data_IF_959092599596
#
_entry.id   IF_959092599596
#
_cell.length_a   1.000
_cell.length_b   1.000
_cell.length_c   1.000
_cell.angle_alpha   90.00
_cell.angle_beta   90.00
_cell.angle_gamma   90.00
#
_symmetry.space_group_name_H-M   'P 1'
#
loop_
_entity.id
_entity.type
_entity.pdbx_description
1 polymer ?
#
# COMPACT_ATOMS: atom_id res chain seq x y z
N UNK A 1 18.20 35.77 -23.51
CA UNK A 1 16.93 34.51 -22.65
C UNK A 1 17.46 33.83 -21.65
N UNK A 2 16.71 34.82 -20.14
CA UNK A 2 16.96 33.35 -19.22
C UNK A 2 16.03 32.25 -19.09
N UNK A 3 17.40 31.41 -18.98
CA UNK A 3 16.88 29.94 -18.96
C UNK A 3 15.80 29.79 -17.90
N UNK A 4 15.18 28.20 -17.89
CA UNK A 4 14.15 28.68 -17.02
C UNK A 4 15.21 27.46 -15.56
N UNK A 5 15.46 28.27 -15.21
CA UNK A 5 15.90 27.72 -13.45
C UNK A 5 15.16 26.35 -12.78
N UNK A 6 15.68 25.28 -13.42
CA UNK A 6 15.37 24.14 -12.68
C UNK A 6 14.80 24.39 -11.66
N UNK A 7 13.84 24.16 -10.86
CA UNK A 7 13.12 24.63 -9.83
C UNK A 7 13.79 23.22 -9.01
N UNK A 8 14.26 22.90 -7.71
CA UNK A 8 15.09 22.00 -7.43
C UNK A 8 14.09 21.74 -6.82
N UNK A 9 13.53 20.08 -6.92
CA UNK A 9 12.42 19.48 -5.57
C UNK A 9 13.15 20.09 -4.31
N UNK A 10 11.85 20.77 -3.84
CA UNK A 10 12.09 21.00 -2.56
C UNK A 10 11.89 19.60 -1.88
N UNK A 11 13.06 19.26 -0.68
CA UNK A 11 12.74 18.29 -0.13
C UNK A 11 11.56 18.12 0.36
N UNK A 12 10.84 17.12 0.14
CA UNK A 12 9.24 16.93 0.16
C UNK A 12 9.45 16.06 1.87
N UNK A 13 8.20 16.55 2.45
CA UNK A 13 8.16 16.15 4.48
C UNK A 13 8.97 14.43 3.59
N UNK A 14 9.48 14.21 4.82
CA UNK A 14 10.01 12.73 5.28
C UNK A 14 8.67 11.61 4.82
N UNK A 15 9.62 10.72 3.69
CA UNK A 15 8.55 9.86 3.72
C UNK A 15 7.89 9.29 4.89
N UNK A 16 6.31 9.32 4.71
CA UNK A 16 6.10 8.70 6.36
C UNK A 16 5.90 7.49 6.56
N UNK A 17 5.92 6.74 5.62
CA UNK A 17 6.16 5.32 5.22
C UNK A 17 7.46 4.92 5.36
N UNK A 18 8.27 5.39 5.76
CA UNK A 18 9.82 4.61 5.94
C UNK A 18 9.72 5.44 7.26
N UNK A 19 9.18 6.71 8.32
CA UNK A 19 9.58 7.01 9.29
C UNK A 19 8.51 5.65 10.07
N UNK A 20 7.70 4.97 9.57
CA UNK A 20 6.83 3.82 10.21
C UNK A 20 7.45 2.74 10.40
N UNK A 21 8.62 2.72 8.95
CA UNK A 21 9.00 1.55 9.11
C UNK A 21 10.26 1.26 10.08
N UNK A 22 10.97 2.27 10.06
CA UNK A 22 11.86 2.51 11.43
C UNK A 22 11.12 2.47 12.94
N UNK A 23 9.78 2.78 12.79
CA UNK A 23 9.65 2.66 14.47
C UNK A 23 8.79 1.05 14.89
N UNK A 24 8.56 0.21 13.44
CA UNK A 24 8.44 -0.90 13.19
C UNK A 24 9.36 -2.00 13.06
N UNK A 25 10.11 -1.74 12.85
CA UNK A 25 11.37 -2.70 12.13
C UNK A 25 11.71 -3.96 12.53
N UNK A 26 11.15 -4.45 13.66
CA UNK A 26 11.14 -5.53 14.38
C UNK A 26 9.87 -6.41 13.77
N UNK A 27 9.10 -5.91 13.59
CA UNK A 27 7.63 -6.23 13.14
C UNK A 27 7.87 -6.90 11.90
N UNK A 28 8.42 -5.82 11.23
CA UNK A 28 8.75 -5.70 9.82
C UNK A 28 9.41 -6.97 9.41
N UNK A 29 10.81 -6.74 10.15
CA UNK A 29 11.47 -8.15 9.56
C UNK A 29 11.27 -9.40 10.16
N UNK A 30 10.73 -10.10 11.31
CA UNK A 30 10.27 -11.02 11.54
C UNK A 30 8.83 -11.65 10.72
N UNK A 31 7.99 -10.56 10.49
CA UNK A 31 6.89 -11.01 9.49
C UNK A 31 6.79 -11.67 8.51
N UNK A 32 6.28 -13.05 7.95
CA UNK A 32 6.75 -13.48 6.64
C UNK A 32 5.75 -12.99 5.72
N UNK A 33 4.43 -12.43 5.99
CA UNK A 33 3.97 -11.85 4.87
C UNK A 33 2.84 -10.28 5.54
N UNK A 34 2.24 -9.72 4.64
CA UNK A 34 1.94 -8.44 4.93
C UNK A 34 0.55 -8.41 5.90
N UNK A 35 -0.61 -9.58 6.40
CA UNK A 35 -1.31 -10.20 7.14
C UNK A 35 -0.72 -9.77 8.53
N UNK A 36 0.34 -10.48 8.50
CA UNK A 36 1.46 -10.75 9.97
C UNK A 36 1.91 -9.28 10.41
N UNK A 37 2.01 -8.20 9.30
CA UNK A 37 2.50 -7.15 9.26
C UNK A 37 1.04 -6.01 9.66
N UNK A 38 0.16 -6.49 9.13
CA UNK A 38 -1.27 -5.77 9.22
C UNK A 38 -2.14 -6.10 10.99
N UNK A 39 -2.04 -7.00 11.27
CA UNK A 39 -2.54 -7.85 12.37
C UNK A 39 -1.08 -7.18 13.66
N UNK A 40 -0.24 -7.02 13.22
CA UNK A 40 0.77 -6.47 14.56
C UNK A 40 0.29 -4.98 14.55
N UNK A 41 0.34 -4.04 13.64
CA UNK A 41 -0.30 -2.77 13.59
C UNK A 41 -1.57 -2.45 14.15
N UNK A 42 -2.08 -3.10 14.04
CA UNK A 42 -3.34 -2.97 14.60
C UNK A 42 -3.66 -3.51 16.22
N UNK A 43 -2.83 -4.28 16.70
CA UNK A 43 -2.85 -4.42 17.76
C UNK A 43 -1.94 -3.71 18.60
N UNK A 44 -1.59 -2.89 17.55
CA UNK A 44 -0.72 -1.70 18.24
C UNK A 44 -1.70 -0.54 18.42
N UNK A 45 -2.83 -0.37 17.67
CA UNK A 45 -3.82 0.98 17.36
C UNK A 45 -3.68 1.25 15.81
N UNK A 46 -2.77 0.68 15.35
CA UNK A 46 -3.11 1.43 14.09
C UNK A 46 -4.49 1.08 13.22
N UNK A 47 -5.35 2.04 12.65
CA UNK A 47 -6.69 1.84 11.85
C UNK A 47 -6.55 2.50 10.30
N UNK A 48 -7.64 2.09 9.41
CA UNK A 48 -7.68 2.77 7.93
C UNK A 48 -7.92 4.01 8.36
N UNK A 49 -8.52 4.80 9.40
CA UNK A 49 -8.62 6.16 9.19
C UNK A 49 -6.87 6.75 9.25
N UNK A 50 -6.45 6.08 10.42
CA UNK A 50 -4.61 6.42 10.87
C UNK A 50 -4.00 5.96 9.05
N UNK A 51 -4.27 4.69 8.86
CA UNK A 51 -3.24 4.61 7.50
C UNK A 51 -3.69 5.71 6.14
N UNK A 52 -5.07 6.36 6.49
CA UNK A 52 -5.14 7.17 5.15
C UNK A 52 -4.19 8.45 5.60
N UNK A 53 -3.36 8.59 6.96
CA UNK A 53 -2.71 9.77 7.19
C UNK A 53 -1.04 9.38 6.18
N UNK A 54 -1.19 7.62 5.80
CA UNK A 54 0.21 7.21 5.29
C UNK A 54 0.19 7.36 3.83
N UNK A 55 -1.05 8.06 3.21
CA UNK A 55 -1.86 7.67 1.59
C UNK A 55 -2.27 6.38 1.04
N UNK A 56 -2.21 5.56 2.02
CA UNK A 56 -3.06 4.33 2.12
C UNK A 56 -4.22 3.73 2.45
N UNK A 57 -5.28 3.33 1.64
CA UNK A 57 -6.65 3.19 1.73
C UNK A 57 -7.48 2.27 3.29
N UNK A 58 -6.54 1.22 3.21
CA UNK A 58 -6.34 0.47 4.75
C UNK A 58 -4.98 -0.05 5.32
N UNK A 59 -5.51 -0.60 6.62
CA UNK A 59 -3.93 -1.33 7.27
C UNK A 59 -3.47 -2.03 6.14
N UNK A 60 -4.10 -3.05 5.34
CA UNK A 60 -3.63 -3.87 4.70
C UNK A 60 -3.08 -3.19 3.66
N UNK A 61 -3.27 -2.37 2.74
CA UNK A 61 -2.38 -1.53 2.06
C UNK A 61 -1.21 -0.75 2.08
N UNK A 62 -1.31 -0.24 3.81
CA UNK A 62 0.01 0.40 4.04
C UNK A 62 0.86 -0.93 4.56
N UNK A 63 0.52 -2.23 4.93
CA UNK A 63 1.51 -3.13 5.44
C UNK A 63 2.15 -3.97 4.29
N UNK A 64 1.33 -3.67 3.44
CA UNK A 64 1.87 -4.55 1.50
C UNK A 64 3.29 -3.76 1.95
N UNK A 65 2.81 -2.37 1.60
CA UNK A 65 4.17 -1.24 1.11
C UNK A 65 5.42 -1.48 2.26
N UNK A 66 5.31 -1.75 3.39
CA UNK A 66 5.99 -1.65 4.65
C UNK A 66 6.53 -3.18 3.98
N UNK A 67 5.98 -4.23 3.77
CA UNK A 67 6.52 -5.38 3.36
C UNK A 67 7.38 -5.31 2.38
N UNK A 68 7.22 -4.94 1.14
CA UNK A 68 7.82 -4.33 -0.16
C UNK A 68 8.95 -3.81 -0.08
N UNK A 69 9.24 -2.94 1.29
CA UNK A 69 10.03 -1.99 1.24
C UNK A 69 11.37 -2.95 2.62
N UNK A 70 10.70 -4.12 2.95
CA UNK A 70 11.93 -4.40 3.76
C UNK A 70 12.84 -4.96 3.27
N UNK A 71 13.87 -4.90 3.19
CA UNK A 71 14.90 -5.69 2.52
C UNK A 71 14.87 -7.02 2.45
N UNK A 72 14.45 -8.19 1.97
CA UNK A 72 14.12 -9.15 2.08
C UNK A 72 15.37 -10.16 1.09
N UNK A 73 16.07 -11.16 1.28
CA UNK A 73 17.05 -11.71 0.87
C UNK A 73 17.12 -12.31 0.03
N UNK A 74 15.89 -12.54 -1.14
CA UNK A 74 15.46 -12.49 -2.62
C UNK A 74 14.78 -11.72 -2.95
N UNK A 75 15.10 -11.32 -4.71
CA UNK A 75 14.84 -10.16 -5.42
C UNK A 75 13.02 -10.27 -5.52
N UNK A 76 12.23 -10.35 -4.81
CA UNK A 76 10.62 -10.87 -5.35
C UNK A 76 10.15 -9.22 -6.11
N UNK A 77 10.08 -9.00 -7.37
CA UNK A 77 9.81 -7.58 -7.25
C UNK A 77 8.87 -7.05 -7.38
N UNK A 78 8.73 -6.02 -6.97
CA UNK A 78 7.62 -5.26 -5.75
C UNK A 78 6.75 -4.88 -7.05
N UNK A 79 5.40 -5.36 -6.21
CA UNK A 79 3.83 -4.90 -7.22
C UNK A 79 4.13 -3.53 -7.43
N UNK A 80 3.82 -3.11 -8.35
CA UNK A 80 3.63 -1.39 -8.62
C UNK A 80 2.29 -1.77 -8.54
N UNK A 81 1.64 -1.58 -7.48
CA UNK A 81 0.40 -0.86 -7.36
C UNK A 81 0.02 0.43 -8.07
N UNK A 82 -0.39 -0.19 -9.09
CA UNK A 82 -1.02 1.17 -9.81
C UNK A 82 -1.78 1.75 -9.19
N UNK A 83 -1.52 3.15 -9.26
CA UNK A 83 -2.86 3.76 -8.22
C UNK A 83 -3.69 4.40 -9.41
N UNK A 84 -4.71 3.01 -8.70
CA UNK A 84 -6.24 3.36 -8.60
C UNK A 84 -6.74 4.27 -8.31
N UNK A 85 -6.57 5.36 -8.68
CA UNK A 85 -7.17 6.46 -8.65
C UNK A 85 -8.78 6.15 -9.11
N UNK A 86 -9.74 6.10 -7.99
CA UNK A 86 -11.26 6.11 -7.92
C UNK A 86 -11.99 5.95 -9.07
N UNK A 87 -12.30 4.92 -9.50
CA UNK A 87 -13.47 4.29 -10.01
C UNK A 87 -14.44 3.25 -8.85
N UNK A 88 -15.43 3.34 -8.48
CA UNK A 88 -15.77 2.51 -8.15
C UNK A 88 -17.23 2.09 -9.48
N UNK A 89 -17.80 1.20 -9.00
CA UNK A 89 -18.22 -0.03 -10.36
C UNK A 89 -19.15 0.66 -11.50
N UNK A 90 -19.60 0.13 -12.14
CA UNK A 90 -20.57 0.04 -13.29
C UNK A 90 -21.30 -1.64 -12.28
N UNK A 91 -22.52 -1.62 -11.89
CA UNK A 91 -23.41 -3.08 -11.25
C UNK A 91 -22.76 -4.32 -12.50
N UNK A 92 -21.79 -5.21 -12.24
CA UNK A 92 -21.63 -6.47 -12.88
C UNK A 92 -23.42 -7.05 -12.46
N UNK A 93 -24.03 -7.07 -13.39
CA UNK A 93 -25.59 -8.09 -13.90
C UNK A 93 -25.14 -9.38 -13.44
N UNK A 94 -25.69 -10.21 -12.93
CA UNK A 94 -25.37 -11.54 -12.89
C UNK A 94 -26.54 -11.76 -14.11
N UNK A 95 -25.86 -12.36 -14.95
CA UNK A 95 -26.86 -12.85 -15.73
C UNK A 95 -26.33 -14.21 -15.87
N UNK A 96 -27.59 -14.87 -15.23
CA UNK A 96 -28.03 -16.47 -15.38
C UNK A 96 -28.81 -16.21 -16.58
N UNK A 97 -28.06 -16.67 -17.72
CA UNK A 97 -28.47 -17.46 -18.96
C UNK A 97 -28.81 -18.69 -18.44
N UNK A 98 -30.33 -19.23 -18.57
CA UNK A 98 -30.99 -20.48 -18.99
C UNK A 98 -30.04 -20.85 -20.14
N UNK A 99 -29.24 -22.34 -19.70
CA UNK A 99 -28.90 -23.25 -20.62
C UNK A 99 -29.84 -24.36 -20.71
N UNK A 100 -31.22 -24.88 -21.04
CA UNK A 100 -32.44 -25.58 -21.19
C UNK A 100 -31.71 -26.32 -22.39
N UNK A 101 -31.26 -27.93 -22.27
CA UNK A 101 -31.81 -29.23 -22.78
C UNK A 101 -31.81 -29.88 -21.98
N UNK A 102 -32.38 -31.21 -22.35
CA UNK A 102 -33.91 -31.51 -23.03
C UNK A 102 -35.24 -31.49 -22.02
#
# INVERSE_FOLDING_TARGET
MPVPERTAPTRGPADPVKVLLHRHRDLCERAVDPLEIAAGLEARGLTDRTAARFRHRDVFSLAEELYARVPRGDDRPRPVRARERDTAPPPARWSVSADRVP
#
